data_IF_086616311958
#
_entry.id   IF_086616311958
#
_cell.length_a   1.000
_cell.length_b   1.000
_cell.length_c   1.000
_cell.angle_alpha   90.00
_cell.angle_beta   90.00
_cell.angle_gamma   90.00
#
_symmetry.space_group_name_H-M   'P 1'
#
loop_
_entity.id
_entity.type
_entity.pdbx_description
1 polymer ?
#
# COMPACT_ATOMS: atom_id res chain seq x y z
N UNK A 1 -8.32 -14.85 -20.66
CA UNK A 1 -7.53 -16.36 -20.97
C UNK A 1 -6.10 -16.71 -19.76
N UNK A 2 -5.37 -15.49 -19.92
CA UNK A 2 -4.17 -15.38 -19.25
C UNK A 2 -4.47 -15.85 -17.23
N UNK A 3 -5.57 -15.41 -17.25
CA UNK A 3 -5.97 -15.55 -15.64
C UNK A 3 -6.45 -16.91 -15.50
N UNK A 4 -6.88 -17.74 -16.52
CA UNK A 4 -7.23 -19.53 -16.09
C UNK A 4 -5.71 -19.63 -17.08
N UNK A 5 -4.97 -19.56 -17.46
CA UNK A 5 -3.90 -20.41 -17.22
C UNK A 5 -2.78 -20.45 -16.59
N UNK A 6 -2.90 -18.82 -15.20
CA UNK A 6 -2.04 -18.80 -14.38
C UNK A 6 -2.53 -20.19 -13.12
N UNK A 7 -3.42 -20.25 -13.14
CA UNK A 7 -4.55 -20.75 -12.16
C UNK A 7 -5.37 -21.45 -12.38
N UNK A 8 -5.96 -22.55 -12.18
CA UNK A 8 -7.51 -23.04 -12.24
C UNK A 8 -8.67 -22.18 -11.62
N UNK A 9 -9.08 -21.34 -12.23
CA UNK A 9 -9.80 -20.40 -11.52
C UNK A 9 -11.47 -20.60 -11.93
N UNK A 10 -11.85 -21.50 -11.33
CA UNK A 10 -13.31 -22.06 -11.32
C UNK A 10 -14.49 -20.85 -10.96
N UNK A 11 -13.92 -19.73 -10.13
CA UNK A 11 -14.99 -18.62 -9.84
C UNK A 11 -14.33 -17.45 -10.26
N UNK A 12 -14.66 -16.64 -11.61
CA UNK A 12 -14.37 -15.33 -11.94
C UNK A 12 -14.90 -14.59 -11.48
N UNK A 13 -16.31 -14.80 -10.87
CA UNK A 13 -16.79 -13.82 -10.32
C UNK A 13 -16.02 -13.21 -8.82
N UNK A 14 -15.70 -14.83 -7.91
CA UNK A 14 -15.00 -13.77 -6.91
C UNK A 14 -13.80 -13.23 -7.31
N UNK A 15 -13.00 -13.35 -8.08
CA UNK A 15 -11.85 -12.51 -7.96
C UNK A 15 -12.35 -10.94 -8.39
N UNK A 16 -13.03 -10.66 -9.63
CA UNK A 16 -13.84 -9.66 -9.83
C UNK A 16 -14.18 -8.79 -8.41
N UNK A 17 -15.40 -9.58 -7.42
CA UNK A 17 -15.46 -8.91 -5.95
C UNK A 17 -14.27 -9.15 -4.92
N UNK A 18 -13.39 -9.64 -4.85
CA UNK A 18 -12.07 -10.08 -4.41
C UNK A 18 -11.38 -8.63 -4.89
N UNK A 19 -11.30 -7.92 -6.08
CA UNK A 19 -10.76 -6.78 -6.72
C UNK A 19 -11.36 -5.29 -6.69
N UNK A 20 -12.35 -5.58 -6.53
CA UNK A 20 -13.03 -4.45 -6.05
C UNK A 20 -13.26 -4.05 -4.29
N UNK A 21 -13.30 -5.56 -3.46
CA UNK A 21 -12.73 -5.00 -2.26
C UNK A 21 -11.55 -4.67 -1.86
N UNK A 22 -10.57 -5.20 -2.58
CA UNK A 22 -8.86 -4.77 -2.44
C UNK A 22 -8.89 -2.76 -2.84
N UNK A 23 -9.65 -2.67 -3.79
CA UNK A 23 -9.80 -1.11 -4.36
C UNK A 23 -10.69 -0.04 -3.39
N UNK A 24 -11.59 -0.77 -2.85
CA UNK A 24 -11.89 -0.52 -1.00
C UNK A 24 -11.18 -0.15 0.12
N UNK A 25 -10.51 -1.02 0.07
CA UNK A 25 -8.89 -0.60 1.05
C UNK A 25 -7.59 -0.81 0.62
N UNK A 26 -7.85 -0.04 -0.72
CA UNK A 26 -6.20 0.29 -1.36
C UNK A 26 -5.55 1.22 0.11
N UNK A 27 -4.12 1.68 0.35
CA UNK A 27 -3.48 2.25 1.33
C UNK A 27 -3.70 1.67 2.42
N UNK A 28 -4.90 0.60 2.62
CA UNK A 28 -5.27 0.34 4.24
C UNK A 28 -3.94 -1.17 4.35
N UNK A 29 -4.11 -1.52 5.90
CA UNK A 29 -3.67 -2.78 6.55
C UNK A 29 -4.28 -3.54 6.06
N UNK A 30 -3.62 -4.89 5.09
CA UNK A 30 -4.85 -5.96 4.24
C UNK A 30 -4.20 -7.09 5.64
N UNK A 31 -5.66 -7.10 6.03
CA UNK A 31 -6.14 -8.70 7.07
C UNK A 31 -7.29 -9.21 6.14
N UNK A 32 -6.42 -10.10 5.50
CA UNK A 32 -6.58 -11.42 4.69
C UNK A 32 -8.17 -12.24 5.30
N UNK A 33 -8.41 -12.50 6.72
CA UNK A 33 -9.15 -13.04 7.61
C UNK A 33 -10.47 -12.13 7.54
N UNK A 34 -10.57 -10.58 7.29
CA UNK A 34 -11.79 -9.43 7.00
C UNK A 34 -12.16 -9.71 6.12
N UNK A 35 -10.96 -9.75 4.70
CA UNK A 35 -11.55 -9.48 2.86
C UNK A 35 -11.99 -11.48 3.30
N UNK A 36 -11.61 -12.63 3.48
CA UNK A 36 -12.07 -13.82 3.34
C UNK A 36 -13.72 -14.16 4.17
N UNK A 37 -14.14 -13.05 5.02
CA UNK A 37 -15.05 -12.73 5.65
C UNK A 37 -15.96 -12.03 5.31
N UNK A 38 -15.69 -11.38 4.18
CA UNK A 38 -16.79 -10.30 3.79
C UNK A 38 -16.50 -10.95 1.72
N UNK A 39 -16.14 -12.08 1.60
CA UNK A 39 -16.25 -12.21 0.50
C UNK A 39 -17.36 -13.66 0.73
N UNK A 40 -17.19 -14.10 1.62
CA UNK A 40 -17.76 -15.57 1.27
C UNK A 40 -16.75 -16.38 1.61
N UNK A 41 -15.58 -16.72 1.54
CA UNK A 41 -14.69 -17.60 1.17
C UNK A 41 -13.54 -17.86 2.36
N UNK A 42 -13.24 -19.18 2.37
CA UNK A 42 -12.06 -19.40 3.08
C UNK A 42 -10.56 -19.06 2.55
N UNK A 43 -10.06 -18.36 4.11
CA UNK A 43 -8.70 -17.90 4.12
C UNK A 43 -7.85 -18.21 3.02
N UNK A 44 -7.24 -19.60 3.13
CA UNK A 44 -6.04 -19.88 1.97
C UNK A 44 -6.91 -19.77 0.35
N UNK A 45 -7.90 -19.72 -0.03
CA UNK A 45 -8.57 -19.32 -1.61
C UNK A 45 -8.46 -17.94 -1.33
N UNK A 46 -8.71 -17.10 -0.66
CA UNK A 46 -8.88 -15.75 -0.71
C UNK A 46 -6.96 -15.41 -0.44
N UNK A 47 -6.06 -15.73 0.39
CA UNK A 47 -4.22 -15.55 0.09
C UNK A 47 -4.07 -16.26 -1.54
N UNK A 48 -4.90 -17.21 -1.83
CA UNK A 48 -4.22 -17.32 -3.31
C UNK A 48 -4.77 -16.89 -4.44
N UNK A 49 -6.08 -16.39 -4.17
CA UNK A 49 -6.31 -14.82 -5.20
C UNK A 49 -6.53 -13.91 -5.23
N UNK A 50 -5.23 -12.93 -4.29
CA UNK A 50 -4.78 -11.71 -4.10
C UNK A 50 -3.06 -12.29 -4.55
N UNK A 51 -2.55 -13.46 -4.16
CA UNK A 51 -1.24 -14.10 -5.16
C UNK A 51 -1.23 -13.85 -6.49
N UNK A 52 -2.40 -14.34 -7.23
CA UNK A 52 -2.50 -14.25 -8.59
C UNK A 52 -3.03 -12.26 -8.78
N UNK A 53 -3.36 -11.78 -8.06
CA UNK A 53 -3.90 -10.83 -8.46
C UNK A 53 -2.62 -9.67 -8.31
N UNK A 54 -1.60 -10.01 -7.63
CA UNK A 54 -0.03 -9.07 -7.23
C UNK A 54 0.82 -9.97 -8.67
N UNK A 55 0.41 -11.09 -8.86
CA UNK A 55 1.28 -11.91 -10.18
C UNK A 55 0.67 -11.41 -11.22
N UNK A 56 -0.50 -10.73 -11.57
CA UNK A 56 -0.71 -9.82 -12.52
C UNK A 56 -0.41 -8.37 -12.64
N UNK A 57 -0.15 -8.28 -11.63
CA UNK A 57 0.61 -6.51 -11.07
C UNK A 57 -0.71 -5.60 -11.04
N UNK A 58 -1.70 -5.90 -10.42
CA UNK A 58 -2.98 -5.52 -10.14
C UNK A 58 -3.02 -4.85 -8.94
N UNK A 59 -2.25 -5.65 -8.13
CA UNK A 59 -2.39 -5.13 -6.46
C UNK A 59 -0.62 -5.34 -6.52
N UNK A 60 -0.24 -4.46 -5.25
CA UNK A 60 0.97 -4.67 -4.50
C UNK A 60 0.63 -4.87 -2.96
N UNK A 61 1.08 -5.71 -1.80
CA UNK A 61 1.68 -5.59 -1.05
C UNK A 61 2.32 -4.72 -0.47
N UNK A 62 2.40 -3.72 0.24
CA UNK A 62 3.78 -2.91 1.03
C UNK A 62 4.03 -3.58 2.03
N UNK A 63 5.05 -4.24 2.76
CA UNK A 63 5.53 -5.16 3.56
C UNK A 63 5.38 -3.87 4.36
N UNK A 64 5.61 -4.00 5.75
CA UNK A 64 6.18 -3.05 6.96
C UNK A 64 7.02 -2.91 7.25
N UNK A 65 7.72 -1.60 7.46
CA UNK A 65 9.01 -1.45 7.89
C UNK A 65 9.29 -1.61 9.64
N UNK A 66 10.80 -2.09 10.00
CA UNK A 66 10.87 -2.56 11.43
C UNK A 66 12.11 -2.51 11.11
N UNK A 67 12.99 -1.92 12.57
CA UNK A 67 15.11 -1.65 12.53
C UNK A 67 15.68 -3.32 12.64
N UNK A 68 14.59 -4.32 13.02
CA UNK A 68 14.76 -5.31 13.05
C UNK A 68 13.88 -6.17 11.78
N UNK A 69 14.72 -6.69 10.98
CA UNK A 69 14.33 -7.29 9.90
C UNK A 69 13.54 -8.53 10.31
N UNK A 70 13.39 -9.41 11.16
CA UNK A 70 12.67 -10.59 11.55
C UNK A 70 11.35 -10.14 11.80
N UNK A 71 11.22 -8.81 12.67
CA UNK A 71 9.98 -8.54 12.64
C UNK A 71 9.01 -8.01 11.73
N UNK A 72 9.91 -7.96 10.41
CA UNK A 72 8.97 -7.81 9.51
C UNK A 72 7.95 -8.20 8.61
N UNK A 73 8.34 -9.41 8.52
CA UNK A 73 7.85 -11.09 8.30
C UNK A 73 6.75 -10.91 8.82
N UNK A 74 6.64 -10.65 9.94
CA UNK A 74 5.35 -11.07 11.00
C UNK A 74 4.00 -9.49 10.98
N UNK A 75 4.60 -8.69 10.23
CA UNK A 75 3.79 -7.66 10.14
C UNK A 75 2.52 -7.16 9.25
N UNK A 76 1.42 -6.89 9.79
CA UNK A 76 0.63 -6.92 8.22
C UNK A 76 0.69 -5.64 7.27
N UNK A 77 1.27 -6.10 6.02
CA UNK A 77 1.35 -5.21 5.13
C UNK A 77 0.02 -4.13 4.67
N UNK A 78 0.38 -2.75 4.12
CA UNK A 78 -0.81 -2.35 3.26
C UNK A 78 -0.98 -2.78 2.45
N UNK A 79 -2.20 -3.18 1.56
CA UNK A 79 -2.54 -3.33 0.00
C UNK A 79 -2.47 -2.24 -0.63
N UNK A 80 -2.15 -1.81 -2.07
CA UNK A 80 -2.55 -1.14 -3.23
C UNK A 80 -2.59 -1.49 -3.97
N UNK A 81 -3.53 -0.76 -4.90
CA UNK A 81 -3.81 -1.02 -6.44
C UNK A 81 -2.90 -0.49 -7.38
N UNK A 82 -2.14 -1.11 -7.95
CA UNK A 82 -1.53 -0.52 -9.10
C UNK A 82 -1.56 0.55 -9.87
N UNK A 83 -3.06 0.27 -10.48
CA UNK A 83 -3.34 1.26 -11.27
C UNK A 83 -4.14 2.36 -10.47
N UNK A 84 -3.82 3.76 -10.19
CA UNK A 84 -4.87 4.39 -9.80
C UNK A 84 -5.96 4.99 -10.22
N UNK A 85 -6.00 4.68 -11.67
CA UNK A 85 -7.51 5.00 -12.65
C UNK A 85 -7.99 3.65 -12.08
N UNK A 86 -7.98 2.53 -12.35
CA UNK A 86 -8.25 1.37 -11.97
C UNK A 86 -9.20 1.23 -10.43
N UNK A 87 -8.08 2.49 -9.33
CA UNK A 87 -8.66 1.77 -7.66
C UNK A 87 -9.86 3.20 -8.14
N UNK A 88 -9.75 4.16 -8.64
CA UNK A 88 -10.46 5.41 -8.69
C UNK A 88 -11.76 4.84 -9.26
N UNK A 89 -12.09 3.99 -10.52
CA UNK A 89 -13.22 3.68 -11.13
C UNK A 89 -14.04 2.54 -10.14
N UNK A 90 -12.96 1.30 -9.55
CA UNK A 90 -13.96 1.10 -8.82
C UNK A 90 -14.56 1.45 -7.88
N UNK A 91 -13.52 2.63 -6.77
CA UNK A 91 -14.25 3.35 -5.72
C UNK A 91 -15.05 4.04 -6.23
N UNK A 92 -15.75 4.21 -7.57
CA UNK A 92 -16.69 4.84 -8.17
C UNK A 92 -16.29 6.45 -8.01
N UNK A 93 -15.17 6.91 -7.45
CA UNK A 93 -14.59 8.19 -7.71
C UNK A 93 -14.63 9.04 -9.05
N UNK A 94 -15.48 10.37 -9.17
CA UNK A 94 -15.54 11.21 -10.72
C UNK A 94 -14.48 11.90 -10.42
N UNK A 95 -14.23 12.85 -11.24
CA UNK A 95 -13.31 14.29 -11.32
C UNK A 95 -14.41 15.19 -10.75
N UNK A 96 -13.92 15.93 -9.42
CA UNK A 96 -13.82 16.67 -8.67
C UNK A 96 -14.20 15.82 -7.33
N UNK A 97 -14.44 14.67 -7.63
CA UNK A 97 -14.72 14.16 -6.06
C UNK A 97 -13.26 14.27 -4.98
N UNK A 98 -12.37 14.73 -5.44
CA UNK A 98 -11.03 15.44 -4.44
C UNK A 98 -11.23 16.24 -3.88
N UNK A 99 -12.13 17.19 -4.06
CA UNK A 99 -12.70 18.49 -3.16
C UNK A 99 -14.03 17.96 -2.51
N UNK A 100 -14.61 17.60 -3.17
CA UNK A 100 -16.13 17.01 -2.21
C UNK A 100 -16.38 15.96 -0.97
N UNK A 101 -15.26 14.82 -1.31
CA UNK A 101 -15.45 13.58 -1.07
C UNK A 101 -13.73 13.21 -0.72
N UNK A 102 -13.21 14.25 0.20
CA UNK A 102 -11.37 13.59 0.51
C UNK A 102 -11.16 12.76 1.28
N UNK A 103 -12.35 12.38 2.34
CA UNK A 103 -11.99 11.04 2.97
C UNK A 103 -11.52 9.64 1.68
N UNK A 104 -12.27 9.68 0.46
CA UNK A 104 -11.98 8.62 -0.15
C UNK A 104 -11.10 8.53 -1.33
N UNK A 105 -10.52 9.99 -1.51
CA UNK A 105 -9.78 10.31 -2.38
C UNK A 105 -8.07 9.98 -1.69
N UNK A 106 -7.94 10.57 -0.57
CA UNK A 106 -6.90 9.92 0.39
C UNK A 106 -6.29 8.84 0.38
N UNK A 107 -6.97 7.74 0.36
CA UNK A 107 -6.12 6.45 -0.02
C UNK A 107 -5.43 6.40 -1.13
N UNK A 108 -6.91 6.63 -2.23
CA UNK A 108 -5.82 6.32 -3.72
C UNK A 108 -4.86 7.41 -4.10
N UNK A 109 -4.98 8.83 -3.52
CA UNK A 109 -3.76 9.81 -3.87
C UNK A 109 -2.23 8.67 -2.99
N UNK A 110 -2.65 8.39 -1.77
CA UNK A 110 -1.40 7.39 -1.65
C UNK A 110 -0.72 6.48 -2.71
N UNK A 111 -1.53 5.22 -2.59
CA UNK A 111 -1.80 4.57 -3.93
C UNK A 111 -0.79 4.98 -5.00
N UNK A 112 -1.35 6.31 -5.11
CA UNK A 112 -0.71 6.96 -6.50
C UNK A 112 0.81 7.08 -6.47
N UNK A 113 0.86 7.95 -5.43
CA UNK A 113 2.14 8.63 -5.17
C UNK A 113 3.31 7.06 -5.16
N UNK A 114 2.66 6.68 -3.56
CA UNK A 114 3.47 5.04 -3.64
C UNK A 114 3.92 4.05 -5.02
N UNK A 115 2.74 3.86 -5.65
CA UNK A 115 3.41 3.28 -7.09
C UNK A 115 4.18 3.86 -8.20
N UNK A 116 4.03 5.43 -8.10
CA UNK A 116 5.22 6.62 -9.19
C UNK A 116 6.29 6.04 -8.53
N UNK A 117 6.92 6.58 -6.94
CA UNK A 117 7.74 6.40 -6.52
C UNK A 117 8.83 5.01 -6.88
N UNK A 118 7.99 4.15 -6.56
CA UNK A 118 8.21 2.50 -6.99
C UNK A 118 8.52 2.48 -8.33
N UNK A 119 7.77 3.06 -9.36
CA UNK A 119 7.93 2.24 -10.84
C UNK A 119 8.99 3.43 -11.13
N UNK A 120 9.23 4.40 -10.24
CA UNK A 120 10.75 5.68 -10.74
C UNK A 120 12.11 4.80 -10.31
N UNK A 121 11.91 4.35 -9.07
CA UNK A 121 12.94 4.03 -8.68
C UNK A 121 13.70 2.77 -9.53
N UNK A 122 12.76 2.30 -10.28
CA UNK A 122 12.91 0.71 -11.32
C UNK A 122 13.64 1.34 -12.60
N UNK A 123 14.09 2.36 -12.26
CA UNK A 123 14.55 3.15 -13.50
C UNK A 123 16.58 3.68 -13.15
N UNK A 124 16.48 3.75 -11.68
CA UNK A 124 17.80 3.26 -11.26
C UNK A 124 18.52 2.38 -11.15
N UNK A 125 20.10 2.31 -11.26
CA UNK A 125 20.75 1.19 -11.20
C UNK A 125 20.95 0.61 -9.67
N UNK A 126 20.29 1.10 -8.80
CA UNK A 126 20.37 0.92 -7.21
C UNK A 126 19.28 -0.15 -6.72
N UNK A 127 19.45 -0.77 -5.79
CA UNK A 127 18.68 -1.99 -5.21
C UNK A 127 17.94 -1.27 -3.77
N UNK A 128 16.75 -0.71 -4.03
CA UNK A 128 16.09 -0.04 -3.39
C UNK A 128 14.83 -1.03 -2.94
N UNK A 129 14.76 -1.22 -1.22
CA UNK A 129 13.55 -1.53 -1.21
C UNK A 129 12.48 -0.77 -0.33
N UNK A 130 11.36 -1.00 -0.36
CA UNK A 130 9.84 -0.55 -0.22
C UNK A 130 9.11 -0.93 0.92
N UNK A 131 8.95 -0.29 1.81
CA UNK A 131 7.74 -0.52 3.10
C UNK A 131 6.87 0.36 3.68
N UNK A 132 6.28 0.27 4.47
CA UNK A 132 5.38 1.24 5.09
C UNK A 132 5.87 1.51 6.71
N UNK A 133 5.56 2.60 7.09
CA UNK A 133 5.99 2.56 8.49
C UNK A 133 4.76 2.84 9.51
N UNK A 134 4.02 1.91 10.50
CA UNK A 134 2.48 2.01 12.16
C UNK A 134 3.72 1.50 12.98
N UNK A 135 3.31 2.40 13.71
CA UNK A 135 3.70 2.39 15.27
C UNK A 135 2.38 1.54 16.13
N UNK A 136 2.68 1.02 17.64
CA UNK A 136 1.87 0.74 18.06
C UNK A 136 0.78 1.49 18.17
N UNK A 137 0.97 3.14 18.37
CA UNK A 137 0.00 4.39 18.48
C UNK A 137 -0.48 4.69 17.12
N UNK A 138 -0.20 3.46 15.87
CA UNK A 138 -1.43 3.90 14.75
C UNK A 138 -0.67 5.35 14.16
N UNK A 139 0.52 5.82 14.55
CA UNK A 139 1.10 6.85 13.76
C UNK A 139 1.79 5.99 12.51
N UNK A 140 1.94 6.72 11.40
CA UNK A 140 1.98 6.14 10.56
C UNK A 140 2.66 6.81 9.31
N UNK A 141 3.64 6.29 8.68
CA UNK A 141 4.70 6.73 6.72
C UNK A 141 4.35 5.93 6.21
N UNK A 142 3.74 6.21 4.67
CA UNK A 142 3.19 5.67 3.66
C UNK A 142 4.33 5.33 3.02
N UNK A 143 5.59 5.53 2.63
CA UNK A 143 6.42 5.10 2.16
C UNK A 143 7.72 5.39 3.08
N UNK A 144 8.58 3.92 3.15
CA UNK A 144 10.01 4.14 3.61
C UNK A 144 10.73 3.65 2.79
N UNK A 145 11.67 3.85 2.20
CA UNK A 145 12.57 3.74 1.35
C UNK A 145 13.81 3.40 1.53
N UNK A 146 14.66 2.29 1.35
CA UNK A 146 15.69 1.86 1.56
C UNK A 146 16.80 1.75 0.54
N UNK A 147 18.04 1.99 1.02
CA UNK A 147 19.27 1.50 -0.08
C UNK A 147 20.35 1.28 1.30
N UNK A 148 20.41 0.19 1.17
CA UNK A 148 21.80 -0.24 1.96
C UNK A 148 21.16 -0.01 3.64
N UNK A 149 21.88 0.84 4.01
CA UNK A 149 21.74 1.11 5.68
C UNK A 149 20.63 2.47 5.57
N UNK A 150 20.53 3.24 4.54
CA UNK A 150 20.13 4.36 4.54
C UNK A 150 18.48 4.41 3.96
N UNK A 151 18.00 5.39 5.31
CA UNK A 151 16.47 4.96 5.19
C UNK A 151 16.11 6.64 5.37
N UNK A 152 14.61 6.99 3.90
CA UNK A 152 13.76 7.89 3.67
C UNK A 152 12.67 7.73 4.25
N UNK A 153 12.04 8.57 4.60
CA UNK A 153 10.45 8.52 4.41
C UNK A 153 9.27 9.26 3.49
N UNK A 154 8.67 8.95 3.24
CA UNK A 154 7.55 9.74 2.32
C UNK A 154 6.17 9.78 3.14
N UNK A 155 5.23 11.16 3.62
CA UNK A 155 3.96 10.96 3.91
C UNK A 155 3.39 11.96 2.93
N UNK A 156 2.06 10.93 2.36
CA UNK A 156 1.27 11.45 1.65
C UNK A 156 0.23 12.56 2.18
N UNK A 157 0.21 13.77 1.57
CA UNK A 157 -1.12 14.87 2.40
C UNK A 157 -1.88 15.52 1.53
N UNK A 158 -3.08 15.44 1.45
CA UNK A 158 -3.97 16.02 0.55
C UNK A 158 -4.54 17.66 1.17
N UNK A 159 -3.68 18.23 1.71
CA UNK A 159 -4.12 19.29 1.97
C UNK A 159 -3.22 20.54 1.67
N UNK A 160 -3.47 21.77 1.37
CA UNK A 160 -3.12 22.94 1.23
C UNK A 160 -2.48 23.55 1.77
N UNK A 161 -2.32 23.33 3.25
CA UNK A 161 -1.14 23.72 4.29
C UNK A 161 -0.07 22.32 5.43
N UNK A 162 0.05 22.99 5.82
CA UNK A 162 0.81 21.73 6.75
C UNK A 162 0.91 22.48 7.67
N UNK A 163 0.64 21.26 8.77
CA UNK A 163 0.79 21.60 10.63
C UNK A 163 1.90 20.75 10.83
N UNK A 164 2.32 21.42 12.12
CA UNK A 164 3.83 20.54 13.14
C UNK A 164 3.32 19.13 13.08
N UNK A 165 2.17 18.96 13.56
CA UNK A 165 1.45 17.55 13.42
C UNK A 165 1.65 16.12 11.87
N UNK A 166 1.75 16.97 10.89
CA UNK A 166 1.20 16.17 10.19
C UNK A 166 3.16 15.53 9.55
N UNK A 167 4.11 15.56 9.98
CA UNK A 167 5.68 15.19 10.61
C UNK A 167 5.71 14.43 11.38
N UNK A 168 4.61 13.96 12.10
CA UNK A 168 4.63 12.83 13.81
C UNK A 168 5.40 11.55 13.11
N UNK A 169 5.03 11.12 12.03
CA UNK A 169 5.39 10.07 11.26
C UNK A 169 6.80 9.53 11.03
N UNK A 170 7.00 11.19 10.20
CA UNK A 170 8.71 10.66 9.79
C UNK A 170 9.52 11.54 11.24
N UNK A 171 9.15 12.36 12.55
CA UNK A 171 9.95 12.17 13.59
C UNK A 171 9.92 10.90 13.94
N UNK A 172 9.06 10.10 14.05
CA UNK A 172 8.95 8.88 14.81
C UNK A 172 9.94 7.50 14.43
N UNK A 173 9.86 8.06 12.64
CA UNK A 173 10.48 7.05 12.16
C UNK A 173 12.15 7.61 12.04
N UNK A 174 12.47 8.47 12.37
CA UNK A 174 13.46 9.03 12.21
C UNK A 174 13.94 8.63 14.00
N UNK A 175 13.43 8.49 14.68
CA UNK A 175 13.56 8.43 16.12
C UNK A 175 14.46 6.77 16.16
N UNK A 176 12.99 6.00 15.49
CA UNK A 176 13.56 4.51 15.36
C UNK A 176 14.26 3.85 14.57
N UNK A 177 14.79 4.74 13.11
CA UNK A 177 16.10 4.53 12.29
C UNK A 177 17.28 5.12 12.95
N UNK A 178 17.54 5.80 13.94
CA UNK A 178 18.68 7.01 14.11
C UNK A 178 19.83 7.29 13.08
N UNK A 179 20.66 6.93 13.47
CA UNK A 179 21.33 7.33 12.71
C UNK A 179 21.41 7.09 10.77
N UNK A 180 20.66 6.29 10.45
CA UNK A 180 20.32 5.77 9.37
C UNK A 180 19.91 6.54 8.47
N UNK A 181 18.42 7.68 9.34
CA UNK A 181 17.46 8.23 9.00
C UNK A 181 17.96 9.15 7.99
N UNK A 182 18.07 9.62 6.53
CA UNK A 182 18.45 10.84 5.83
C UNK A 182 17.28 11.79 5.27
N UNK A 183 16.08 10.95 5.82
CA UNK A 183 15.18 12.54 5.41
C UNK A 183 14.21 12.22 5.11
N UNK A 184 13.10 13.43 5.03
CA UNK A 184 11.77 12.68 5.16
C UNK A 184 11.04 13.47 3.89
N UNK A 185 10.05 13.57 2.83
CA UNK A 185 9.18 14.25 2.27
C UNK A 185 7.84 14.19 2.62
N UNK A 186 7.17 15.51 2.85
CA UNK A 186 5.61 15.42 3.44
C UNK A 186 4.74 16.12 1.93
#
# INVERSE_FOLDING_TARGET
>A
RDVQDIASIHKEKELGRLMELLALRTGNLLNVSNVSSDLGLDRETTEKYIAILERLFLVRRLPAWHRNRAKRLIRTPKIHVVDSGLAAMLNQLKTGDWISHSGDFGPVLESFVVQQLICQAGWLADDLNFSHYRDKEKVEVDLVIEQGRDVWGVEVKRAASFNTSDGAGLRKLAAQAGGRFKGGIL
#
